data_IF_146155759273
#
_entry.id   IF_146155759273
#
_cell.length_a   1.000
_cell.length_b   1.000
_cell.length_c   1.000
_cell.angle_alpha   90.00
_cell.angle_beta   90.00
_cell.angle_gamma   90.00
#
_symmetry.space_group_name_H-M   'P 1'
#
loop_
_entity.id
_entity.type
_entity.pdbx_description
1 polymer ?
#
# COMPACT_ATOMS: atom_id res chain seq x y z
N UNK A 1 -14.38 -15.16 4.09
CA UNK A 1 -12.60 -14.71 4.33
C UNK A 1 -12.21 -15.23 2.98
N UNK A 2 -11.66 -15.16 1.75
CA UNK A 2 -11.04 -15.79 1.34
C UNK A 2 -9.60 -15.55 0.87
N UNK A 3 -8.78 -16.79 0.94
CA UNK A 3 -7.70 -16.78 1.13
C UNK A 3 -6.96 -16.88 -0.27
N UNK A 4 -5.76 -15.61 -0.80
CA UNK A 4 -5.29 -15.66 -1.88
C UNK A 4 -3.52 -15.81 -1.69
N UNK A 5 -3.12 -17.03 -1.46
CA UNK A 5 -1.59 -17.08 -1.46
C UNK A 5 -0.97 -17.75 -2.70
N UNK A 6 0.31 -16.54 -3.33
CA UNK A 6 0.05 -16.66 -4.47
C UNK A 6 1.34 -15.39 -4.56
N UNK A 7 2.66 -15.75 -5.14
CA UNK A 7 3.72 -14.91 -5.00
C UNK A 7 3.44 -13.77 -5.13
N UNK A 8 3.16 -13.93 -7.13
CA UNK A 8 2.55 -12.38 -7.76
C UNK A 8 1.24 -11.75 -8.02
N UNK A 9 0.54 -12.36 -7.44
CA UNK A 9 -0.86 -12.22 -7.50
C UNK A 9 -1.37 -11.24 -7.86
N UNK A 10 -2.22 -10.09 -8.98
CA UNK A 10 -2.63 -8.86 -9.06
C UNK A 10 -1.52 -8.28 -9.80
N UNK A 11 -0.52 -9.51 -10.82
CA UNK A 11 0.49 -8.50 -11.56
C UNK A 11 0.35 -7.96 -12.65
N UNK A 12 0.50 -7.04 -13.12
CA UNK A 12 0.43 -6.33 -14.62
C UNK A 12 -1.62 -6.40 -14.65
N UNK A 13 -2.65 -6.05 -13.28
CA UNK A 13 -3.84 -6.54 -13.81
C UNK A 13 -4.43 -4.88 -13.72
N UNK A 14 -5.51 -5.01 -14.46
CA UNK A 14 -6.27 -3.77 -14.71
C UNK A 14 -8.05 -3.82 -14.26
N UNK A 15 -8.44 -3.01 -13.79
CA UNK A 15 -9.92 -2.85 -12.87
C UNK A 15 -10.13 -4.17 -12.25
N UNK A 16 -9.76 -4.11 -11.38
CA UNK A 16 -9.48 -5.34 -10.62
C UNK A 16 -10.19 -4.81 -8.98
N UNK A 17 -11.20 -5.57 -8.62
CA UNK A 17 -11.80 -4.97 -6.94
C UNK A 17 -11.63 -6.62 -6.17
N UNK A 18 -10.94 -6.16 -4.89
CA UNK A 18 -11.06 -7.55 -4.45
C UNK A 18 -11.40 -6.83 -3.06
N UNK A 19 -12.29 -7.87 -2.88
CA UNK A 19 -13.31 -7.66 -1.85
C UNK A 19 -12.95 -8.86 -0.17
N UNK A 20 -13.27 -8.72 0.89
CA UNK A 20 -12.96 -9.50 2.13
C UNK A 20 -12.31 -10.86 1.88
N UNK A 21 -11.07 -10.25 2.00
CA UNK A 21 -10.15 -11.34 1.97
C UNK A 21 -8.25 -10.89 2.26
N UNK A 22 -7.69 -12.18 2.36
CA UNK A 22 -6.50 -12.22 2.93
C UNK A 22 -5.67 -12.46 1.93
N UNK A 23 -4.41 -11.74 1.13
CA UNK A 23 -3.43 -12.06 0.21
C UNK A 23 -2.11 -12.17 1.05
N UNK A 24 -1.31 -12.83 0.51
CA UNK A 24 -0.34 -13.53 0.86
C UNK A 24 0.19 -14.13 -0.38
N UNK A 25 2.01 -13.37 -0.13
CA UNK A 25 2.27 -13.46 -1.50
C UNK A 25 4.49 -12.54 -1.35
N UNK A 26 4.70 -12.14 -2.17
CA UNK A 26 5.57 -11.44 -2.63
C UNK A 26 5.38 -10.22 -4.14
N UNK A 27 5.69 -9.51 -3.69
CA UNK A 27 5.17 -8.40 -5.35
C UNK A 27 4.27 -8.41 -5.45
N UNK A 28 3.28 -8.47 -4.74
CA UNK A 28 1.67 -8.70 -4.91
C UNK A 28 1.06 -7.34 -5.91
N UNK A 29 0.24 -7.28 -7.03
CA UNK A 29 -0.05 -6.34 -7.64
C UNK A 29 0.89 -5.19 -7.96
N UNK A 30 1.74 -5.57 -8.23
CA UNK A 30 2.95 -4.85 -9.08
C UNK A 30 2.30 -4.17 -10.55
N UNK A 31 2.44 -3.22 -10.95
CA UNK A 31 2.58 -3.01 -12.30
C UNK A 31 0.63 -2.78 -12.23
N UNK A 32 -0.12 -2.73 -11.57
CA UNK A 32 -1.61 -2.72 -11.81
C UNK A 32 -2.04 -1.55 -11.43
N UNK A 33 -3.40 -1.32 -12.42
CA UNK A 33 -3.71 0.13 -12.71
C UNK A 33 -5.30 -0.06 -12.41
N UNK A 34 -5.70 1.18 -11.78
CA UNK A 34 -7.20 0.14 -11.14
C UNK A 34 -7.38 -0.29 -10.23
N UNK A 35 -6.74 -1.09 -9.54
CA UNK A 35 -6.56 -2.07 -8.56
C UNK A 35 -7.13 -1.64 -7.27
N UNK A 36 -8.79 -2.13 -7.03
CA UNK A 36 -9.12 -1.77 -5.22
C UNK A 36 -9.14 -2.74 -4.72
N UNK A 37 -8.62 -2.60 -3.35
CA UNK A 37 -8.63 -3.30 -1.90
C UNK A 37 -9.43 -3.05 -0.92
N UNK A 38 -10.58 -3.72 -0.81
CA UNK A 38 -11.44 -3.71 0.34
C UNK A 38 -12.00 -4.52 1.37
N UNK A 39 -11.55 -4.07 2.64
CA UNK A 39 -11.39 -5.11 3.53
C UNK A 39 -10.28 -6.31 3.61
N UNK A 40 -9.29 -6.02 3.12
CA UNK A 40 -8.36 -6.79 2.33
C UNK A 40 -7.10 -7.03 3.82
N UNK A 41 -6.60 -7.95 4.19
CA UNK A 41 -5.47 -8.51 4.86
C UNK A 41 -4.24 -8.55 4.21
N UNK A 42 -3.14 -7.86 4.10
CA UNK A 42 -2.11 -8.01 3.24
C UNK A 42 -0.55 -8.62 3.76
N UNK A 43 -0.03 -9.54 3.69
CA UNK A 43 1.30 -10.23 3.41
C UNK A 43 2.04 -10.06 3.05
N UNK A 44 3.00 -9.35 2.64
CA UNK A 44 4.20 -9.53 1.25
C UNK A 44 5.36 -8.72 1.44
N UNK A 45 6.36 -8.89 1.20
CA UNK A 45 7.75 -7.73 0.78
C UNK A 45 7.19 -7.19 -0.52
N UNK A 46 7.35 -6.26 -0.16
CA UNK A 46 7.53 -4.99 -1.18
C UNK A 46 6.12 -5.24 -2.00
N UNK A 47 4.69 -5.00 -1.11
CA UNK A 47 3.95 -5.07 -1.94
C UNK A 47 3.21 -3.75 -2.78
N UNK A 48 2.87 -3.38 -3.48
CA UNK A 48 1.92 -2.65 -4.40
C UNK A 48 2.78 -1.67 -4.56
N UNK A 49 3.98 -2.02 -5.50
CA UNK A 49 5.00 -0.82 -6.15
C UNK A 49 4.43 -1.00 -7.87
N UNK A 50 4.80 0.19 -8.00
CA UNK A 50 3.92 0.66 -9.41
C UNK A 50 2.86 0.46 -9.66
N UNK A 51 2.23 0.61 -8.82
CA UNK A 51 0.71 0.63 -9.44
C UNK A 51 0.46 2.11 -9.83
N UNK A 52 -0.96 2.06 -10.36
CA UNK A 52 -1.36 3.58 -11.21
C UNK A 52 -3.07 3.56 -10.44
N UNK A 53 -3.40 4.24 -9.81
CA UNK A 53 -5.02 4.91 -9.36
C UNK A 53 -5.49 3.22 -8.49
N UNK A 54 -4.73 3.44 -7.65
CA UNK A 54 -4.18 2.11 -6.67
C UNK A 54 -5.28 2.64 -5.59
N UNK A 55 -6.57 1.94 -4.86
CA UNK A 55 -7.35 1.83 -3.90
C UNK A 55 -7.19 0.78 -2.68
N UNK A 56 -6.98 1.19 -1.46
CA UNK A 56 -7.09 0.34 -0.37
C UNK A 56 -7.82 1.39 0.65
N UNK A 57 -9.21 0.74 0.71
CA UNK A 57 -10.53 0.96 2.01
C UNK A 57 -10.73 -0.50 3.17
N UNK A 58 -10.26 0.75 4.22
CA UNK A 58 -10.17 -0.83 5.53
C UNK A 58 -9.79 -1.47 5.54
N UNK A 59 -8.32 -1.43 5.12
CA UNK A 59 -7.33 -2.74 4.30
C UNK A 59 -6.52 -2.67 6.05
N UNK A 60 -5.42 -4.18 6.24
CA UNK A 60 -5.12 -4.94 6.79
C UNK A 60 -3.36 -4.89 7.07
N UNK A 61 -2.36 -4.35 7.62
CA UNK A 61 -0.87 -4.89 6.22
C UNK A 61 -1.10 -5.45 7.47
N UNK A 62 0.05 -6.76 7.55
CA UNK A 62 0.95 -7.82 7.88
C UNK A 62 1.95 -6.87 9.01
N UNK A 63 2.48 -7.95 9.71
CA UNK A 63 4.06 -7.05 10.27
C UNK A 63 5.39 -7.58 9.23
N UNK A 64 5.12 -8.14 8.13
CA UNK A 64 6.13 -8.95 6.76
C UNK A 64 5.65 -7.87 6.00
N UNK A 65 4.94 -6.99 5.81
CA UNK A 65 4.51 -6.31 4.80
C UNK A 65 5.97 -5.16 4.76
N UNK A 66 7.06 -5.04 4.14
CA UNK A 66 7.76 -4.25 3.91
C UNK A 66 7.72 -3.22 2.31
N UNK A 67 8.65 -2.65 2.56
CA UNK A 67 8.83 -1.78 1.15
C UNK A 67 7.77 -1.09 0.79
N UNK A 68 7.01 -1.19 0.92
CA UNK A 68 5.75 -1.02 0.46
C UNK A 68 5.55 0.27 -0.90
N UNK A 69 4.39 0.29 -1.76
CA UNK A 69 4.31 1.45 -2.44
C UNK A 69 4.88 2.17 -3.63
N UNK A 70 6.02 1.65 -3.55
CA UNK A 70 6.82 2.23 -4.18
C UNK A 70 6.65 2.76 -5.43
N UNK A 71 6.66 3.86 -6.17
CA UNK A 71 6.24 4.76 -7.05
C UNK A 71 4.81 4.61 -7.52
N UNK A 72 4.16 4.24 -6.67
CA UNK A 72 2.48 4.19 -6.51
C UNK A 72 1.75 4.92 -6.57
N UNK A 73 0.25 5.42 -7.45
CA UNK A 73 -0.15 6.73 -7.02
C UNK A 73 -1.23 5.77 -6.08
N UNK A 74 -1.32 6.13 -4.81
CA UNK A 74 -2.42 5.33 -4.05
C UNK A 74 -3.44 6.08 -3.15
N UNK A 75 -4.79 5.79 -2.98
CA UNK A 75 -5.45 6.41 -1.65
C UNK A 75 -5.71 5.29 -0.86
N UNK A 76 -5.06 5.05 0.23
CA UNK A 76 -5.29 3.66 1.20
C UNK A 76 -5.81 4.41 2.65
N UNK A 77 -6.49 3.26 3.43
CA UNK A 77 -7.04 4.05 4.49
C UNK A 77 -6.62 2.23 5.11
N UNK A 78 -5.86 2.09 6.02
CA UNK A 78 -5.55 0.78 6.37
C UNK A 78 -5.22 1.40 7.65
N UNK A 79 -5.59 -0.20 8.37
CA UNK A 79 -6.17 -0.31 10.04
C UNK A 79 -5.24 -0.74 10.79
N UNK A 80 -4.26 -0.58 10.28
CA UNK A 80 -2.79 -0.97 11.23
C UNK A 80 -1.58 -0.20 11.09
N UNK A 81 -0.33 -0.61 12.20
CA UNK A 81 0.41 0.16 11.60
C UNK A 81 1.03 -0.63 9.93
N UNK A 82 1.69 0.39 9.05
CA UNK A 82 2.35 -0.07 7.75
C UNK A 82 4.32 -0.07 7.91
N UNK A 83 4.81 -1.23 8.16
CA UNK A 83 5.72 -1.57 8.82
C UNK A 83 6.92 -0.74 7.96
N UNK A 84 6.74 -0.66 6.31
CA UNK A 84 7.69 0.54 5.81
C UNK A 84 6.68 0.52 4.63
N UNK A 85 7.05 2.37 4.49
CA UNK A 85 6.69 3.01 3.23
C UNK A 85 7.75 3.23 2.16
N UNK A 86 8.05 2.98 0.58
CA UNK A 86 9.54 3.30 -0.11
C UNK A 86 8.58 4.22 -1.39
N UNK A 87 9.14 5.09 -1.09
CA UNK A 87 8.73 6.13 -2.15
C UNK A 87 7.79 6.48 -3.48
N UNK A 88 6.72 6.52 -2.10
CA UNK A 88 5.33 6.85 -2.62
C UNK A 88 5.26 7.95 -3.62
N UNK A 89 4.40 7.48 -4.90
CA UNK A 89 4.24 8.88 -5.99
C UNK A 89 3.28 9.60 -5.42
N UNK A 90 2.42 9.53 -4.98
CA UNK A 90 1.20 10.36 -5.37
C UNK A 90 0.21 10.01 -4.35
N UNK A 91 -0.83 10.83 -3.90
CA UNK A 91 -1.99 10.47 -3.14
C UNK A 91 -2.02 10.44 -1.78
N UNK A 92 -2.47 9.68 -1.05
CA UNK A 92 -2.91 9.69 0.30
C UNK A 92 -2.66 8.35 0.89
N UNK A 93 -2.17 8.04 2.21
CA UNK A 93 -2.16 6.58 2.83
C UNK A 93 -2.37 7.22 4.08
N UNK A 94 -3.57 6.42 5.05
CA UNK A 94 -3.87 6.75 6.16
C UNK A 94 -3.84 5.80 7.17
N UNK A 95 -2.81 5.57 8.01
CA UNK A 95 -2.65 4.39 8.68
C UNK A 95 -2.66 4.75 10.32
N UNK A 96 -2.43 3.74 10.87
CA UNK A 96 -2.73 3.34 12.77
C UNK A 96 -1.02 4.50 13.09
N UNK A 97 -0.35 3.70 12.23
CA UNK A 97 1.15 4.38 12.47
C UNK A 97 2.19 3.86 11.70
N UNK A 98 3.28 4.43 11.16
CA UNK A 98 4.26 4.14 10.27
C UNK A 98 5.50 3.62 11.46
N UNK A 99 6.32 2.52 10.75
CA UNK A 99 7.49 2.26 10.88
C UNK A 99 8.84 3.01 9.88
N UNK A 100 9.12 2.12 8.93
CA UNK A 100 10.44 3.11 8.00
C UNK A 100 9.74 3.87 7.09
N UNK A 101 9.55 5.21 7.07
CA UNK A 101 9.82 5.96 5.37
C UNK A 101 10.75 6.09 4.72
N UNK A 102 11.10 5.53 3.73
CA UNK A 102 12.32 5.78 2.73
C UNK A 102 11.95 6.55 2.01
N UNK A 103 12.63 7.80 1.84
CA UNK A 103 12.25 8.95 0.81
C UNK A 103 13.51 9.29 0.22
N UNK A 104 13.66 8.80 -1.01
CA UNK A 104 15.34 8.50 -1.45
C UNK A 104 15.34 9.80 -2.83
N UNK A 105 16.58 10.02 -3.53
CA UNK A 105 16.51 10.33 -5.00
C UNK A 105 15.72 9.70 -6.16
N UNK A 106 15.63 8.45 -5.86
CA UNK A 106 14.64 7.74 -6.72
C UNK A 106 13.30 8.04 -7.12
N UNK A 107 12.81 8.60 -6.20
CA UNK A 107 11.50 8.76 -5.98
C UNK A 107 11.00 9.77 -6.85
N UNK A 108 9.76 9.22 -7.42
CA UNK A 108 9.14 9.79 -9.04
C UNK A 108 8.33 10.88 -8.80
N UNK A 109 8.52 11.57 -9.78
CA UNK A 109 7.49 12.73 -9.45
C UNK A 109 6.33 12.89 -9.53
N UNK A 110 4.73 13.35 -9.36
CA UNK A 110 5.74 14.59 -7.96
C UNK A 110 5.68 14.46 -6.76
N UNK A 111 5.66 12.93 -6.54
CA UNK A 111 6.58 12.55 -4.99
C UNK A 111 6.06 13.57 -4.05
N UNK A 112 4.76 13.68 -3.64
CA UNK A 112 4.23 14.40 -2.84
C UNK A 112 2.84 13.60 -2.01
N UNK A 113 3.12 12.41 -1.90
CA UNK A 113 2.25 11.20 -1.42
C UNK A 113 2.13 11.94 0.44
N UNK A 114 1.19 11.81 0.47
CA UNK A 114 0.55 12.56 2.12
C UNK A 114 0.67 11.34 3.01
N UNK A 115 1.07 11.14 3.98
CA UNK A 115 1.14 9.86 4.94
C UNK A 115 0.48 10.77 6.26
N UNK A 116 -0.84 9.98 6.50
CA UNK A 116 -1.68 10.83 7.69
C UNK A 116 -1.74 9.80 8.74
N UNK A 117 -1.81 9.89 9.77
CA UNK A 117 -2.73 9.23 10.74
C UNK A 117 -3.90 9.15 11.11
N UNK A 118 -4.41 8.48 11.61
CA UNK A 118 -5.77 8.19 12.28
C UNK A 118 -6.53 9.25 13.03
N UNK A 119 -5.20 9.80 13.80
CA UNK A 119 -5.34 10.99 14.85
C UNK A 119 -5.12 12.28 13.98
N UNK A 120 -5.79 12.69 14.07
CA UNK A 120 -5.69 14.31 13.59
C UNK A 120 -4.52 15.36 14.44
N UNK A 121 -4.10 14.78 14.95
CA UNK A 121 -2.95 14.80 16.04
C UNK A 121 -1.70 15.05 15.56
N UNK A 122 -1.11 14.03 14.99
CA UNK A 122 0.51 13.81 14.86
C UNK A 122 0.94 14.13 13.14
N UNK A 123 1.26 15.40 12.99
CA UNK A 123 1.70 15.54 11.69
C UNK A 123 3.54 15.26 12.09
N UNK A 124 4.12 14.36 11.06
CA UNK A 124 5.39 14.02 10.56
C UNK A 124 6.23 15.72 10.79
N UNK A 125 6.03 16.35 11.93
CA UNK A 125 6.87 17.58 11.76
C UNK A 125 7.72 17.04 12.21
N UNK A 126 9.38 16.50 11.68
CA UNK A 126 10.68 16.57 12.64
C UNK A 126 11.74 17.42 11.88
#
# INVERSE_FOLDING_TARGET
MLLINSKDAFWNTEHVTVYDSELIGEYLGWHSHNLRLVNCKISSTQPLCYAHDFVMENCVMADDADLCFEYSSINATIKSLVHSVKNSRSGSIMAESYGEIILDENIKAPGNCELRLWDNTTCFNQ
#
